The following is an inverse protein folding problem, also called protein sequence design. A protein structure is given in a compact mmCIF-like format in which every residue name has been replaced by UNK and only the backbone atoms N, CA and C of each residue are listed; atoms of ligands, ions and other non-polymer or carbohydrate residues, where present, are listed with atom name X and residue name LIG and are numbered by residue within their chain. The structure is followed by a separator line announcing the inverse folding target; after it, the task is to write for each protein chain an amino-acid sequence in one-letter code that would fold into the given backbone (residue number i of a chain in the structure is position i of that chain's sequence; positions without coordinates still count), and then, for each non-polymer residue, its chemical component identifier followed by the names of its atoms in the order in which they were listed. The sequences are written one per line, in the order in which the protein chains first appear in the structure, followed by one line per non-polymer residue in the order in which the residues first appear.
data_IF_236753976807
#
_entry.id   IF_236753976807
#
_cell.length_a   1.000
_cell.length_b   1.000
_cell.length_c   1.000
_cell.angle_alpha   90.00
_cell.angle_beta   90.00
_cell.angle_gamma   90.00
#
_symmetry.space_group_name_H-M   'P 1'
#
loop_
_entity.id
_entity.type
_entity.pdbx_description
1 polymer ?
#
# COMPACT_ATOMS: atom_id res chain seq x y z
N UNK A 1 17.11 -43.21 29.41
CA UNK A 1 18.29 -43.27 30.28
C UNK A 1 18.95 -43.94 29.86
N UNK A 2 20.30 -43.61 29.65
CA UNK A 2 21.31 -44.43 29.00
C UNK A 2 22.16 -45.51 30.07
N UNK A 3 22.44 -46.46 29.72
CA UNK A 3 22.30 -47.60 30.85
C UNK A 3 23.85 -48.19 30.76
N UNK A 4 24.88 -47.55 30.58
CA UNK A 4 26.20 -47.72 30.68
C UNK A 4 26.58 -48.58 29.32
N UNK A 5 25.74 -49.35 28.89
CA UNK A 5 26.23 -50.49 28.17
C UNK A 5 26.28 -50.02 26.49
N UNK A 6 25.80 -48.46 25.82
CA UNK A 6 25.29 -47.94 24.90
C UNK A 6 26.16 -46.75 24.75
N UNK A 7 27.31 -46.53 23.49
CA UNK A 7 27.82 -45.93 23.67
C UNK A 7 27.66 -44.08 23.52
N UNK A 8 27.73 -42.91 24.41
CA UNK A 8 27.08 -41.80 24.58
C UNK A 8 26.71 -41.01 22.66
N UNK A 9 25.49 -40.71 22.68
CA UNK A 9 25.26 -40.06 21.30
C UNK A 9 26.27 -38.91 20.47
N UNK A 10 26.75 -39.57 19.52
CA UNK A 10 27.34 -38.77 19.34
C UNK A 10 26.45 -37.60 18.03
N UNK A 11 27.10 -35.87 19.45
CA UNK A 11 25.88 -35.36 18.50
C UNK A 11 26.72 -34.11 17.62
N UNK A 12 25.62 -33.74 16.89
CA UNK A 12 26.46 -33.26 15.40
C UNK A 12 26.99 -34.39 14.71
N UNK A 13 27.42 -35.49 14.70
CA UNK A 13 28.42 -36.17 13.78
C UNK A 13 29.65 -35.89 14.29
N UNK A 14 30.70 -35.15 14.61
CA UNK A 14 31.16 -34.40 15.25
C UNK A 14 32.10 -34.92 16.99
N UNK A 15 33.22 -34.78 16.84
CA UNK A 15 34.20 -34.93 17.99
C UNK A 15 33.51 -36.03 18.73
N UNK A 16 34.15 -36.30 19.57
CA UNK A 16 34.64 -37.42 20.74
C UNK A 16 34.66 -37.14 22.06
N UNK A 17 34.17 -38.23 23.03
CA UNK A 17 34.49 -37.73 24.84
C UNK A 17 35.92 -37.81 24.41
N UNK A 18 36.46 -37.60 25.91
CA UNK A 18 36.10 -36.63 26.49
C UNK A 18 35.75 -34.96 26.16
N UNK A 19 36.36 -34.76 24.87
CA UNK A 19 36.12 -32.82 24.56
C UNK A 19 35.14 -32.88 24.25
N UNK A 20 33.98 -33.29 24.11
CA UNK A 20 32.90 -32.93 23.74
C UNK A 20 31.75 -33.50 25.09
N UNK A 21 32.39 -33.43 26.28
CA UNK A 21 31.52 -33.74 27.63
C UNK A 21 30.35 -32.71 27.88
N UNK A 22 30.89 -31.48 27.32
CA UNK A 22 29.45 -30.56 27.52
C UNK A 22 28.56 -30.61 26.69
N UNK A 23 28.60 -31.70 25.72
CA UNK A 23 27.02 -31.89 24.90
C UNK A 23 26.08 -33.01 25.75
N UNK A 24 24.97 -32.77 25.63
CA UNK A 24 24.05 -33.64 26.17
C UNK A 24 22.13 -33.32 25.89
N UNK A 25 21.51 -34.46 25.19
CA UNK A 25 20.72 -34.75 24.33
C UNK A 25 19.84 -35.75 23.99
N UNK A 26 18.77 -35.81 22.90
CA UNK A 26 18.77 -37.15 22.40
C UNK A 26 19.19 -36.72 21.08
N UNK A 27 19.24 -37.72 20.24
CA UNK A 27 19.66 -37.92 18.78
C UNK A 27 18.61 -39.48 18.14
N UNK A 28 18.11 -39.28 17.49
CA UNK A 28 17.07 -40.28 17.13
C UNK A 28 18.04 -40.57 15.68
N UNK A 29 17.87 -42.16 15.02
CA UNK A 29 18.33 -42.38 13.65
C UNK A 29 16.94 -42.84 13.19
N UNK A 30 16.82 -42.36 11.66
CA UNK A 30 16.25 -43.10 10.71
C UNK A 30 15.93 -44.59 10.64
N UNK A 31 15.11 -44.83 10.75
CA UNK A 31 14.59 -46.39 9.73
C UNK A 31 15.31 -46.86 8.22
N UNK A 32 16.12 -48.29 8.40
CA UNK A 32 16.58 -48.01 7.52
C UNK A 32 17.24 -46.81 6.39
N UNK A 33 17.47 -46.05 6.79
CA UNK A 33 18.34 -44.57 6.36
C UNK A 33 19.51 -44.04 7.01
N UNK A 34 19.89 -42.70 6.47
CA UNK A 34 21.27 -42.52 7.20
C UNK A 34 20.86 -41.03 7.97
N UNK A 35 19.57 -40.41 7.85
CA UNK A 35 19.17 -39.62 8.56
C UNK A 35 19.18 -39.46 10.10
N UNK A 36 18.91 -38.13 10.75
CA UNK A 36 18.45 -38.20 11.71
C UNK A 36 17.89 -36.78 12.33
N UNK A 37 17.24 -36.83 13.63
CA UNK A 37 16.71 -35.89 14.16
C UNK A 37 17.80 -35.72 15.60
N UNK A 38 17.76 -34.70 16.14
CA UNK A 38 18.89 -34.25 17.37
C UNK A 38 17.91 -32.92 17.72
N UNK A 39 17.84 -33.25 19.18
CA UNK A 39 18.04 -31.89 20.03
C UNK A 39 19.03 -32.11 21.27
N UNK A 40 20.08 -31.00 21.13
CA UNK A 40 20.88 -31.10 21.74
C UNK A 40 21.56 -29.37 22.39
N UNK A 41 21.64 -30.01 23.65
CA UNK A 41 22.22 -28.57 24.43
C UNK A 41 23.66 -28.84 24.73
N UNK A 42 24.28 -27.56 24.56
CA UNK A 42 26.11 -27.56 24.60
C UNK A 42 26.13 -26.07 25.79
N UNK A 43 26.22 -27.20 26.75
CA UNK A 43 26.41 -26.31 27.94
C UNK A 43 27.92 -25.97 28.40
N UNK A 44 28.64 -25.12 27.63
CA UNK A 44 29.85 -25.19 27.62
C UNK A 44 30.15 -23.45 28.15
N UNK A 45 30.91 -23.23 28.60
CA UNK A 45 30.85 -22.48 30.15
C UNK A 45 31.02 -20.87 28.92
N UNK A 46 30.10 -20.08 28.78
CA UNK A 46 29.93 -19.03 27.74
C UNK A 46 29.58 -18.85 26.90
N UNK A 47 28.99 -20.02 25.92
CA UNK A 47 28.65 -21.03 24.90
C UNK A 47 27.29 -21.65 25.04
N UNK A 48 27.01 -21.44 25.66
CA UNK A 48 25.56 -21.80 26.56
C UNK A 48 24.46 -21.90 24.98
N UNK A 49 23.90 -23.51 24.45
CA UNK A 49 23.19 -23.21 23.86
C UNK A 49 21.93 -24.20 23.11
N UNK A 50 21.23 -24.30 22.80
CA UNK A 50 20.00 -25.55 21.97
C UNK A 50 19.77 -25.24 21.17
N UNK A 51 19.82 -26.26 20.50
CA UNK A 51 19.47 -27.23 19.07
C UNK A 51 18.00 -28.07 18.74
N UNK A 52 17.02 -27.85 17.95
CA UNK A 52 16.34 -28.92 17.18
C UNK A 52 16.55 -28.64 16.63
N UNK A 53 17.42 -29.80 15.60
CA UNK A 53 17.51 -30.06 14.12
C UNK A 53 16.79 -31.44 13.42
N UNK A 54 16.92 -31.58 12.36
CA UNK A 54 16.31 -32.79 10.95
C UNK A 54 17.61 -32.33 10.26
N UNK A 55 17.74 -33.45 9.29
CA UNK A 55 18.50 -33.77 8.39
C UNK A 55 18.03 -33.48 6.95
N UNK A 56 16.64 -33.46 6.44
CA UNK A 56 15.65 -33.17 5.60
C UNK A 56 16.25 -30.75 5.73
N UNK A 57 16.56 -30.86 4.46
CA UNK A 57 16.98 -29.62 3.78
C UNK A 57 17.60 -28.53 5.31
N UNK A 58 18.54 -29.60 6.34
CA UNK A 58 18.65 -28.89 7.36
C UNK A 58 17.94 -28.13 8.37
N UNK A 59 16.68 -28.44 8.24
CA UNK A 59 15.74 -27.81 9.39
C UNK A 59 15.89 -27.54 10.54
N UNK A 60 16.34 -26.23 11.30
CA UNK A 60 16.96 -26.02 12.83
C UNK A 60 16.17 -25.48 13.54
N UNK A 61 15.89 -25.23 14.40
CA UNK A 61 15.76 -24.77 15.43
C UNK A 61 17.04 -23.94 16.14
N UNK A 62 17.50 -22.86 15.91
CA UNK A 62 18.90 -22.84 16.75
C UNK A 62 19.05 -21.56 18.19
N UNK A 63 19.21 -21.58 19.56
CA UNK A 63 19.00 -20.78 20.13
C UNK A 63 20.20 -20.39 21.17
N UNK A 64 20.67 -19.34 21.64
CA UNK A 64 21.67 -18.89 21.84
C UNK A 64 23.28 -18.62 21.78
N UNK A 65 24.01 -19.12 21.90
CA UNK A 65 25.51 -18.85 21.06
C UNK A 65 25.59 -19.99 20.02
N UNK A 66 25.08 -19.68 19.04
CA UNK A 66 25.05 -20.45 17.82
C UNK A 66 26.28 -21.11 17.27
N UNK A 67 26.73 -22.14 16.91
CA UNK A 67 28.14 -22.61 16.43
C UNK A 67 27.90 -22.93 15.16
N UNK A 68 28.68 -23.78 14.52
CA UNK A 68 29.55 -24.89 14.01
C UNK A 68 29.49 -26.24 14.97
N UNK A 69 29.47 -27.23 13.97
CA UNK A 69 29.44 -28.82 14.93
C UNK A 69 30.64 -28.47 15.68
N UNK A 70 30.78 -28.76 17.63
CA UNK A 70 31.80 -28.46 18.17
C UNK A 70 32.88 -30.27 18.15
N UNK A 71 34.11 -29.96 17.92
CA UNK A 71 35.20 -30.74 17.24
C UNK A 71 36.31 -30.21 18.49
N UNK A 72 36.72 -31.62 19.07
CA UNK A 72 37.96 -31.81 19.68
C UNK A 72 37.63 -30.25 21.09
N UNK A 73 36.15 -30.18 21.06
CA UNK A 73 35.89 -29.05 22.41
C UNK A 73 36.19 -28.01 21.90
N UNK A 74 36.12 -27.24 20.73
CA UNK A 74 36.15 -26.16 19.82
C UNK A 74 35.24 -26.29 19.13
N UNK A 75 34.09 -24.96 19.16
CA UNK A 75 33.33 -24.81 18.08
C UNK A 75 33.52 -23.34 17.14
N UNK A 76 33.72 -23.13 16.12
CA UNK A 76 33.26 -21.86 15.51
C UNK A 76 32.47 -20.88 15.78
N UNK A 77 31.76 -20.04 16.02
CA UNK A 77 30.98 -19.28 16.12
C UNK A 77 30.73 -18.72 14.77
N UNK A 78 29.14 -18.54 14.46
CA UNK A 78 28.22 -18.50 13.15
C UNK A 78 27.04 -17.40 13.62
N UNK A 79 26.70 -17.09 15.23
CA UNK A 79 25.64 -15.59 15.50
C UNK A 79 25.30 -16.18 16.43
N UNK A 80 24.59 -15.04 17.62
CA UNK A 80 23.95 -15.09 18.30
C UNK A 80 22.53 -15.00 18.99
N UNK A 81 22.16 -15.15 19.44
CA UNK A 81 20.17 -15.11 19.71
C UNK A 81 19.54 -16.21 18.83
N UNK A 82 18.66 -16.32 18.19
CA UNK A 82 17.98 -17.35 17.69
C UNK A 82 18.12 -17.21 16.03
N UNK A 83 17.52 -18.65 15.56
CA UNK A 83 17.58 -18.57 14.10
C UNK A 83 16.48 -20.07 13.69
N UNK A 84 15.57 -19.64 13.22
CA UNK A 84 14.59 -20.95 12.18
C UNK A 84 15.11 -20.98 10.78
N UNK A 85 15.64 -22.11 10.18
CA UNK A 85 15.91 -21.98 9.09
C UNK A 85 15.73 -23.15 8.17
N UNK A 86 15.51 -23.32 7.16
CA UNK A 86 15.28 -24.89 6.31
C UNK A 86 15.43 -24.36 5.35
N UNK A 87 16.57 -25.41 4.01
CA UNK A 87 16.25 -25.18 2.85
C UNK A 87 15.20 -25.59 1.83
N UNK A 88 13.75 -26.10 2.77
CA UNK A 88 12.63 -26.21 2.53
C UNK A 88 11.77 -24.95 2.53
N UNK A 89 10.56 -25.24 2.47
CA UNK A 89 9.30 -24.56 2.63
C UNK A 89 9.08 -24.59 4.14
N UNK A 90 8.99 -23.12 4.47
CA UNK A 90 8.67 -22.51 5.98
C UNK A 90 7.35 -22.07 5.67
N UNK A 91 6.74 -22.30 7.09
CA UNK A 91 5.35 -21.31 7.48
C UNK A 91 4.98 -20.66 8.92
N UNK A 92 5.22 -19.62 8.86
CA UNK A 92 4.82 -19.34 10.17
C UNK A 92 3.34 -18.94 10.37
N UNK A 93 2.03 -19.53 11.03
CA UNK A 93 0.75 -19.29 11.19
C UNK A 93 0.60 -18.83 12.08
N UNK A 94 -0.20 -17.64 12.45
CA UNK A 94 -0.55 -17.73 14.05
C UNK A 94 -2.29 -16.99 13.28
N UNK A 95 -3.47 -17.39 13.82
CA UNK A 95 -4.47 -17.07 13.99
C UNK A 95 -5.15 -15.80 15.06
N UNK A 96 -4.48 -15.92 15.53
CA UNK A 96 -4.56 -14.66 16.35
C UNK A 96 -3.56 -13.48 15.79
N UNK A 97 -2.50 -13.42 15.13
CA UNK A 97 -1.96 -12.65 13.92
C UNK A 97 -0.22 -12.63 14.72
N UNK A 98 0.35 -11.96 14.16
CA UNK A 98 2.23 -12.13 14.42
C UNK A 98 2.78 -10.92 14.67
N UNK A 99 3.23 -10.81 15.60
CA UNK A 99 4.34 -9.38 15.88
C UNK A 99 5.79 -9.68 15.60
N UNK A 100 6.06 -9.03 14.44
CA UNK A 100 7.71 -8.76 14.44
C UNK A 100 8.19 -7.81 14.61
N UNK A 101 9.20 -7.70 15.94
CA UNK A 101 9.51 -6.03 16.33
C UNK A 101 11.20 -6.57 16.47
N UNK A 102 11.63 -5.46 15.95
CA UNK A 102 13.28 -5.01 16.78
C UNK A 102 13.28 -4.12 18.02
N UNK A 103 12.60 -3.82 18.48
CA UNK A 103 12.21 -3.24 19.72
C UNK A 103 12.73 -4.25 20.60
N UNK A 104 13.65 -3.43 21.64
CA UNK A 104 14.11 -4.66 23.15
C UNK A 104 13.18 -4.83 24.09
N UNK A 105 13.16 -6.03 24.58
CA UNK A 105 12.31 -6.31 25.55
C UNK A 105 13.69 -7.35 26.35
N UNK A 106 14.23 -6.56 27.37
CA UNK A 106 15.28 -7.20 27.82
C UNK A 106 14.86 -7.67 29.12
N UNK A 107 15.59 -9.15 29.00
CA UNK A 107 14.86 -9.84 29.60
C UNK A 107 13.49 -11.19 29.72
N UNK A 108 13.26 -10.51 29.09
CA UNK A 108 11.67 -11.17 28.31
C UNK A 108 10.74 -9.59 29.28
N UNK A 109 10.84 -9.15 29.92
CA UNK A 109 10.00 -8.45 30.91
C UNK A 109 8.74 -7.83 29.86
N UNK A 110 7.85 -7.96 30.33
CA UNK A 110 6.47 -7.36 29.22
C UNK A 110 5.84 -8.84 28.59
N UNK A 111 4.63 -8.00 28.16
CA UNK A 111 3.61 -9.34 27.64
C UNK A 111 4.29 -9.76 26.04
N UNK A 112 4.05 -10.49 25.50
CA UNK A 112 4.41 -11.53 24.75
C UNK A 112 4.74 -10.49 23.33
N UNK A 113 3.18 -9.46 23.53
CA UNK A 113 2.23 -8.59 22.07
C UNK A 113 2.94 -7.18 22.51
N UNK A 114 3.40 -6.90 23.30
CA UNK A 114 4.13 -5.50 23.75
C UNK A 114 4.44 -4.61 22.85
N UNK A 115 3.98 -3.38 22.33
CA UNK A 115 4.15 -2.84 20.93
C UNK A 115 3.71 -1.27 21.25
N UNK A 116 3.91 -0.94 22.24
CA UNK A 116 3.35 0.74 22.98
C UNK A 116 4.43 1.79 21.57
N UNK A 117 5.39 1.02 21.47
CA UNK A 117 6.07 1.88 20.50
C UNK A 117 5.48 2.10 19.01
N UNK A 118 5.21 1.14 18.59
CA UNK A 118 4.33 0.62 17.20
C UNK A 118 2.66 1.23 17.49
N UNK A 119 2.53 1.31 17.83
CA UNK A 119 1.13 2.19 18.56
C UNK A 119 1.00 3.24 18.43
N UNK A 120 2.14 4.27 18.98
CA UNK A 120 2.73 5.42 19.23
C UNK A 120 2.87 5.89 17.76
N UNK A 121 3.69 5.04 17.06
CA UNK A 121 4.20 5.53 15.62
C UNK A 121 2.79 5.66 14.66
N UNK A 122 1.73 4.45 14.88
CA UNK A 122 0.32 4.65 13.85
C UNK A 122 -0.22 5.71 14.43
N UNK A 123 0.00 5.68 15.75
CA UNK A 123 -0.92 7.26 15.68
C UNK A 123 -0.45 8.61 15.54
N UNK A 124 0.94 8.76 15.43
CA UNK A 124 1.24 9.98 14.97
C UNK A 124 0.99 10.23 13.37
N UNK A 125 1.34 8.95 12.71
CA UNK A 125 1.08 9.05 11.08
C UNK A 125 -0.25 8.98 10.71
N UNK A 126 -1.59 8.33 11.98
CA UNK A 126 -3.03 8.94 11.27
C UNK A 126 -3.00 10.14 12.00
N UNK A 127 -2.04 11.05 13.34
CA UNK A 127 -2.66 12.29 13.38
C UNK A 127 -2.43 13.47 12.06
N UNK A 128 -0.76 12.65 11.40
CA UNK A 128 -0.51 13.42 9.79
C UNK A 128 -1.68 13.52 9.02
N UNK A 129 -2.47 11.81 8.76
CA UNK A 129 -3.19 11.95 7.46
C UNK A 129 -4.53 12.57 7.83
N UNK A 130 -4.50 13.25 9.03
CA UNK A 130 -6.16 13.64 9.42
C UNK A 130 -5.59 15.54 9.32
N UNK A 131 -4.83 15.44 9.68
CA UNK A 131 -4.35 17.32 9.54
C UNK A 131 -4.13 17.62 8.22
N UNK A 132 -3.61 16.94 7.46
CA UNK A 132 -3.60 16.85 5.53
C UNK A 132 -5.14 16.99 5.13
N UNK A 133 -5.71 15.64 5.30
CA UNK A 133 -6.74 15.67 4.74
C UNK A 133 -7.72 16.89 5.15
N UNK A 134 -7.76 17.14 6.35
CA UNK A 134 -8.27 18.57 6.94
C UNK A 134 -8.25 19.60 5.88
N UNK A 135 -6.60 20.05 6.15
CA UNK A 135 -5.87 21.36 5.17
C UNK A 135 -6.38 20.73 3.58
N UNK A 136 -6.49 19.60 2.91
CA UNK A 136 -6.84 19.18 1.29
C UNK A 136 -8.68 19.95 1.40
N UNK A 137 -9.18 19.27 2.13
CA UNK A 137 -10.29 19.75 2.04
C UNK A 137 -10.68 21.31 2.19
N UNK A 138 -9.98 21.93 3.13
CA UNK A 138 -10.26 23.47 2.89
C UNK A 138 -9.42 23.95 1.94
N UNK A 139 -8.58 23.42 0.78
CA UNK A 139 -8.84 24.14 -0.71
C UNK A 139 -9.08 23.26 -1.99
N UNK A 140 -10.09 22.58 -0.82
CA UNK A 140 -10.70 22.25 -2.66
C UNK A 140 -10.29 20.75 -2.68
N UNK A 141 -9.36 20.22 -2.49
CA UNK A 141 -8.52 19.32 -3.01
C UNK A 141 -8.96 18.02 -2.43
N UNK A 142 -10.36 17.25 -2.00
CA UNK A 142 -10.94 16.22 -1.29
C UNK A 142 -10.16 16.20 -0.44
N UNK A 143 -10.72 15.21 0.65
CA UNK A 143 -10.25 14.46 1.89
C UNK A 143 -10.06 13.51 1.79
N UNK A 144 -9.47 12.37 2.75
CA UNK A 144 -8.68 11.41 2.84
C UNK A 144 -10.07 10.49 4.05
N UNK A 145 -10.61 9.42 3.87
CA UNK A 145 -11.48 8.31 4.43
C UNK A 145 -9.82 7.81 5.39
N UNK A 146 -9.92 8.54 6.63
CA UNK A 146 -8.79 7.55 7.76
C UNK A 146 -9.42 6.79 8.72
N UNK A 147 -10.89 6.23 8.90
CA UNK A 147 -11.47 5.25 9.48
C UNK A 147 -10.85 4.35 9.73
N UNK A 148 -10.49 3.46 8.49
CA UNK A 148 -9.75 2.49 8.73
C UNK A 148 -8.63 2.48 8.99
N UNK A 149 -8.02 3.19 9.02
CA UNK A 149 -6.45 3.49 9.76
C UNK A 149 -6.47 3.65 11.42
N UNK A 150 -7.79 4.00 11.59
CA UNK A 150 -8.22 4.95 13.28
C UNK A 150 -8.79 3.22 13.48
N UNK A 151 -9.52 2.21 12.72
CA UNK A 151 -9.69 0.88 13.26
C UNK A 151 -8.58 0.30 13.10
N UNK A 152 -7.27 0.25 12.85
CA UNK A 152 -6.37 -0.48 12.32
C UNK A 152 -5.28 -0.38 14.20
N UNK A 153 -5.53 1.19 14.32
CA UNK A 153 -4.49 1.09 15.47
C UNK A 153 -5.58 1.13 16.89
N UNK A 154 -7.21 1.21 16.97
CA UNK A 154 -7.94 0.63 18.12
C UNK A 154 -7.84 -0.86 17.82
N UNK A 155 -7.67 -1.73 16.94
CA UNK A 155 -7.38 -3.02 16.93
C UNK A 155 -6.35 -3.90 17.39
N UNK A 156 -5.17 -2.91 17.15
CA UNK A 156 -3.98 -3.20 17.37
C UNK A 156 -3.70 -2.53 18.94
N UNK A 157 -4.27 -1.85 19.77
CA UNK A 157 -4.73 -1.55 21.34
C UNK A 157 -5.11 -2.55 21.96
N UNK A 158 -6.46 -3.29 21.44
CA UNK A 158 -6.99 -4.91 21.78
C UNK A 158 -6.73 -5.84 21.73
N UNK A 159 -5.38 -5.91 20.79
CA UNK A 159 -4.58 -7.50 20.16
C UNK A 159 -5.01 -8.53 20.95
N UNK A 160 -4.25 -8.00 22.59
CA UNK A 160 -4.00 -9.49 23.15
C UNK A 160 -5.28 -9.36 23.73
N UNK A 161 -6.34 -8.97 24.17
CA UNK A 161 -7.46 -8.91 24.55
C UNK A 161 -8.27 -10.40 24.86
N UNK A 162 -8.87 -11.08 25.88
CA UNK A 162 -8.78 -12.34 25.70
C UNK A 162 -7.92 -13.72 25.86
N UNK A 163 -6.77 -13.04 26.26
CA UNK A 163 -5.68 -14.09 26.63
C UNK A 163 -5.15 -14.28 27.80
N UNK A 164 -3.92 -15.13 27.79
CA UNK A 164 -3.71 -15.22 29.64
C UNK A 164 -2.87 -13.72 30.32
N UNK A 165 -2.71 -13.08 29.47
CA UNK A 165 -2.30 -11.44 29.64
C UNK A 165 -3.29 -10.41 29.66
N UNK A 166 -4.77 -10.61 28.89
CA UNK A 166 -5.53 -9.61 29.17
C UNK A 166 -6.63 -10.13 29.56
N UNK A 167 -7.23 -11.22 30.64
CA UNK A 167 -8.13 -12.58 30.44
C UNK A 167 -9.57 -11.14 30.07
N UNK A 168 -10.07 -10.18 30.63
CA UNK A 168 -10.83 -9.75 30.84
C UNK A 168 -11.01 -8.74 29.87
N UNK A 169 -10.56 -8.42 28.71
CA UNK A 169 -10.93 -8.20 27.38
C UNK A 169 -11.61 -8.72 26.45
N UNK A 170 -12.13 -8.06 25.72
CA UNK A 170 -13.19 -8.58 24.61
C UNK A 170 -12.85 -7.84 23.39
N UNK A 171 -13.03 -8.38 22.28
CA UNK A 171 -12.83 -8.17 21.48
C UNK A 171 -11.50 -8.15 20.37
N UNK A 172 -10.34 -8.76 21.23
CA UNK A 172 -9.12 -9.11 20.84
C UNK A 172 -8.75 -10.00 19.72
N UNK A 173 -7.39 -10.57 19.57
CA UNK A 173 -7.40 -12.19 18.64
C UNK A 173 -7.99 -11.48 17.27
N UNK A 174 -7.80 -10.60 16.59
CA UNK A 174 -7.47 -10.25 15.37
C UNK A 174 -6.42 -10.59 14.54
N UNK A 175 -6.96 -11.59 13.44
CA UNK A 175 -5.35 -11.99 13.14
C UNK A 175 -4.73 -10.66 12.03
N UNK A 176 -3.88 -10.04 12.74
CA UNK A 176 -2.99 -9.12 12.08
C UNK A 176 -1.41 -9.35 11.97
N UNK A 177 -0.76 -8.99 11.06
CA UNK A 177 0.63 -8.82 11.13
C UNK A 177 1.19 -7.79 11.43
N UNK A 178 2.17 -7.14 11.93
CA UNK A 178 2.56 -5.85 12.24
C UNK A 178 4.57 -6.02 12.48
N UNK A 179 5.10 -5.10 11.51
CA UNK A 179 6.11 -5.63 11.61
C UNK A 179 6.77 -3.38 12.11
N UNK A 180 7.51 -3.75 13.19
CA UNK A 180 8.38 -2.44 13.71
C UNK A 180 9.84 -2.77 14.20
N UNK A 181 10.25 -1.51 13.90
CA UNK A 181 11.61 -1.24 14.15
C UNK A 181 12.21 -0.29 14.31
N UNK A 182 12.79 0.15 15.64
CA UNK A 182 13.69 1.30 15.78
C UNK A 182 14.54 2.00 14.79
N UNK A 183 15.07 1.34 14.37
CA UNK A 183 16.01 1.80 13.47
C UNK A 183 16.10 2.15 11.85
N UNK A 184 14.76 1.25 11.64
CA UNK A 184 14.48 0.80 9.91
C UNK A 184 14.21 -0.12 9.80
N UNK A 185 13.31 -0.34 8.70
CA UNK A 185 12.54 -1.79 8.25
C UNK A 185 13.26 -1.63 6.25
N UNK A 186 14.22 -2.72 6.01
CA UNK A 186 14.59 -2.88 4.66
C UNK A 186 13.71 -3.76 3.99
N UNK A 187 13.38 -3.51 2.67
CA UNK A 187 12.29 -4.25 1.80
C UNK A 187 13.26 -4.36 0.57
N UNK A 188 13.28 -6.07 0.38
CA UNK A 188 14.03 -5.84 -1.46
C UNK A 188 13.88 -7.28 -1.82
N UNK A 189 14.17 -7.55 -2.89
CA UNK A 189 14.05 -8.06 -3.90
C UNK A 189 14.79 -8.23 -4.98
N UNK A 190 15.30 -9.09 -5.69
CA UNK A 190 16.51 -9.20 -6.61
C UNK A 190 15.03 -8.82 -7.85
N UNK A 191 14.25 -9.71 -8.01
CA UNK A 191 13.07 -9.94 -8.83
C UNK A 191 11.87 -8.47 -8.62
N UNK A 192 10.98 -8.80 -8.37
CA UNK A 192 9.69 -8.01 -7.93
C UNK A 192 9.76 -7.65 -6.32
N UNK A 193 9.07 -6.83 -5.98
CA UNK A 193 8.17 -6.30 -5.20
C UNK A 193 6.41 -6.03 -5.23
N UNK A 194 5.56 -6.84 -4.68
CA UNK A 194 3.71 -6.62 -5.26
C UNK A 194 3.30 -5.93 -3.51
N UNK A 195 2.51 -5.27 -3.69
CA UNK A 195 1.82 -5.03 -2.43
C UNK A 195 0.48 -4.62 -2.88
N UNK A 196 -0.59 -5.40 -2.40
CA UNK A 196 -1.97 -5.54 -2.56
C UNK A 196 -2.32 -5.25 -1.10
N UNK A 197 -3.95 -4.18 -1.59
CA UNK A 197 -4.83 -4.29 -0.37
C UNK A 197 -6.05 -4.38 -0.81
N UNK A 198 -7.00 -5.06 -0.26
CA UNK A 198 -8.15 -5.46 -0.72
C UNK A 198 -9.53 -3.91 -0.38
N UNK A 199 -8.74 -3.33 0.48
CA UNK A 199 -9.67 -1.64 1.09
C UNK A 199 -8.75 -0.62 0.26
N UNK A 200 -7.74 -0.30 1.70
CA UNK A 200 -6.63 0.84 1.35
C UNK A 200 -5.59 0.44 1.24
N UNK A 201 -4.58 1.49 0.81
CA UNK A 201 -3.42 1.40 1.10
C UNK A 201 -2.85 2.95 1.08
N UNK A 202 -1.83 3.12 2.70
CA UNK A 202 -2.15 4.15 3.07
C UNK A 202 -0.51 4.28 3.25
N UNK A 203 -0.01 5.38 2.73
CA UNK A 203 1.66 5.55 2.95
C UNK A 203 1.80 6.87 3.66
N UNK A 204 2.21 6.96 4.88
CA UNK A 204 2.26 8.22 5.67
C UNK A 204 3.99 8.15 6.19
N UNK A 205 4.14 9.55 5.86
CA UNK A 205 5.83 9.43 6.42
C UNK A 205 6.18 10.88 7.00
N UNK A 206 6.19 11.08 8.39
CA UNK A 206 6.30 12.28 9.01
C UNK A 206 7.38 13.62 8.44
N UNK A 207 8.16 12.92 7.35
CA UNK A 207 9.10 13.71 6.53
C UNK A 207 9.17 13.49 5.41
N UNK A 208 10.14 13.37 4.56
CA UNK A 208 9.90 13.23 2.99
C UNK A 208 9.94 11.64 2.37
N UNK A 209 8.77 11.56 1.88
CA UNK A 209 8.23 10.20 1.01
C UNK A 209 9.13 10.79 -0.75
N UNK A 210 10.11 10.03 -0.67
CA UNK A 210 10.79 9.56 -2.23
C UNK A 210 10.39 8.34 -2.56
N UNK A 211 10.11 8.96 -4.19
CA UNK A 211 10.11 7.84 -5.09
C UNK A 211 10.41 8.11 -6.30
N UNK A 212 11.59 7.06 -6.31
CA UNK A 212 12.72 6.88 -7.76
C UNK A 212 12.29 6.01 -8.28
N UNK A 213 12.21 6.18 -9.50
CA UNK A 213 12.16 4.99 -10.91
C UNK A 213 13.06 5.32 -11.55
N UNK A 214 13.61 4.07 -12.00
CA UNK A 214 14.99 4.07 -13.29
C UNK A 214 14.38 4.08 -14.76
N UNK A 215 12.90 3.86 -14.70
CA UNK A 215 12.56 4.00 -15.72
C UNK A 215 11.38 4.66 -16.41
N UNK A 216 10.08 4.28 -15.63
CA UNK A 216 8.91 4.19 -15.86
C UNK A 216 7.85 3.86 -14.71
N UNK A 217 7.31 5.33 -14.31
CA UNK A 217 6.59 5.52 -13.19
C UNK A 217 5.19 5.78 -14.05
N UNK A 218 4.19 5.38 -13.49
CA UNK A 218 2.99 5.10 -14.04
C UNK A 218 1.60 5.49 -12.79
N UNK A 219 1.08 6.05 -12.74
CA UNK A 219 -0.57 6.37 -11.93
C UNK A 219 -1.59 5.79 -12.87
N UNK A 220 -2.18 5.09 -12.33
CA UNK A 220 -3.89 4.77 -12.85
C UNK A 220 -4.77 4.71 -12.03
N UNK A 221 -5.61 5.66 -12.08
CA UNK A 221 -6.80 5.74 -10.90
C UNK A 221 -8.08 5.59 -11.74
N UNK A 222 -8.76 5.18 -10.93
CA UNK A 222 -10.26 4.83 -11.32
C UNK A 222 -11.71 5.57 -11.36
N UNK A 223 -11.41 6.29 -10.29
CA UNK A 223 -12.26 7.77 -10.40
C UNK A 223 -11.45 9.03 -9.85
N UNK A 224 -10.70 9.42 -8.73
CA UNK A 224 -9.96 10.83 -8.56
C UNK A 224 -8.56 10.51 -8.56
N UNK A 225 -7.70 11.45 -9.12
CA UNK A 225 -6.32 11.55 -8.54
C UNK A 225 -6.35 13.28 -8.13
N UNK A 226 -6.26 13.27 -6.69
CA UNK A 226 -6.06 14.84 -5.98
C UNK A 226 -4.30 14.65 -5.65
N UNK A 227 -3.60 15.73 -6.25
CA UNK A 227 -2.23 16.12 -5.17
C UNK A 227 -2.46 17.66 -4.83
N UNK A 228 -2.23 17.73 -3.47
CA UNK A 228 -2.15 18.51 -2.60
C UNK A 228 -0.58 18.60 -2.12
N UNK A 229 -0.43 20.34 -1.88
CA UNK A 229 0.74 20.46 -1.15
C UNK A 229 0.53 22.02 -0.27
N UNK A 230 0.92 21.78 0.78
CA UNK A 230 0.59 23.07 1.25
C UNK A 230 1.61 24.65 1.73
N UNK A 231 2.38 24.15 1.30
CA UNK A 231 3.83 25.32 1.65
C UNK A 231 4.40 25.53 0.87
N UNK A 232 5.05 24.48 -0.01
CA UNK A 232 5.99 24.62 -0.77
C UNK A 232 5.84 24.83 -2.54
N UNK A 233 4.83 24.63 -2.86
CA UNK A 233 4.14 24.64 -4.06
C UNK A 233 4.72 23.38 -4.59
N UNK A 234 4.15 22.95 -6.14
CA UNK A 234 4.24 21.93 -6.75
C UNK A 234 5.26 22.04 -8.04
N UNK A 235 6.00 21.45 -8.61
CA UNK A 235 7.24 21.27 -9.77
C UNK A 235 6.44 19.97 -10.67
N UNK A 236 5.98 20.74 -11.77
CA UNK A 236 5.99 19.43 -12.90
C UNK A 236 6.86 20.01 -13.89
N UNK A 237 8.00 19.27 -14.42
CA UNK A 237 9.18 19.93 -15.12
C UNK A 237 9.49 18.59 -16.16
N UNK A 238 9.45 18.36 -17.04
CA UNK A 238 9.99 17.77 -18.14
C UNK A 238 11.71 18.00 -18.66
N UNK A 239 12.83 17.30 -18.44
CA UNK A 239 13.78 18.12 -18.72
C UNK A 239 14.02 17.41 -20.40
N UNK A 240 13.35 16.40 -21.15
CA UNK A 240 13.36 15.99 -22.17
C UNK A 240 11.94 15.31 -22.70
N UNK A 241 11.25 15.87 -23.89
CA UNK A 241 10.02 15.41 -24.16
C UNK A 241 8.86 15.97 -23.98
N UNK A 242 7.81 16.08 -24.32
CA UNK A 242 6.23 16.53 -24.30
C UNK A 242 5.51 16.70 -23.06
N UNK A 243 5.05 17.65 -22.24
CA UNK A 243 4.47 17.47 -21.58
C UNK A 243 3.00 17.58 -21.85
N UNK A 244 2.10 16.70 -21.25
CA UNK A 244 0.90 16.78 -22.23
C UNK A 244 -0.15 16.63 -21.26
N UNK A 245 -1.31 17.49 -21.30
CA UNK A 245 -2.49 17.67 -19.86
C UNK A 245 -3.87 17.77 -20.62
N UNK A 246 -4.66 16.72 -20.78
CA UNK A 246 -5.79 16.92 -21.58
C UNK A 246 -6.80 16.22 -20.61
N UNK A 247 -7.83 17.00 -20.38
CA UNK A 247 -9.48 16.18 -20.27
C UNK A 247 -9.94 15.91 -21.49
N UNK A 248 -10.49 14.33 -21.56
CA UNK A 248 -10.64 14.03 -22.86
C UNK A 248 -12.44 14.05 -22.86
N UNK A 249 -13.06 14.65 -21.79
CA UNK A 249 -14.69 14.12 -21.23
C UNK A 249 -15.05 15.64 -20.43
N UNK A 250 -14.59 16.74 -20.05
CA UNK A 250 -14.58 17.79 -19.26
C UNK A 250 -13.25 18.69 -19.51
N UNK A 251 -13.69 19.56 -18.75
CA UNK A 251 -12.94 20.95 -18.58
C UNK A 251 -11.71 20.35 -17.80
N UNK A 252 -10.39 21.41 -18.30
CA UNK A 252 -9.16 22.49 -17.91
C UNK A 252 -9.20 23.45 -17.32
N UNK A 253 -8.96 23.73 -15.63
CA UNK A 253 -8.80 24.97 -15.15
C UNK A 253 -7.42 24.85 -14.77
N UNK A 254 -6.87 26.37 -14.91
CA UNK A 254 -6.16 26.40 -14.69
C UNK A 254 -5.82 27.89 -14.02
N UNK A 255 -6.04 27.95 -13.00
CA UNK A 255 -6.06 29.41 -11.94
C UNK A 255 -4.58 29.45 -11.02
N UNK A 256 -4.41 31.26 -11.06
CA UNK A 256 -2.99 31.16 -9.92
C UNK A 256 -3.98 32.86 -9.02
N UNK A 257 -3.63 32.82 -8.14
CA UNK A 257 -3.80 34.24 -6.92
C UNK A 257 -3.39 35.20 -7.38
N UNK A 258 -2.00 35.30 -8.04
CA UNK A 258 -1.06 36.03 -9.00
C UNK A 258 -0.75 36.04 -10.01
N UNK A 259 0.38 36.06 -10.39
CA UNK A 259 0.72 36.36 -11.71
C UNK A 259 0.55 34.66 -12.39
N UNK A 260 -0.31 35.14 -13.03
CA UNK A 260 0.30 33.54 -14.10
C UNK A 260 0.62 33.59 -15.43
N UNK A 261 1.96 32.83 -15.30
CA UNK A 261 2.61 33.48 -16.88
C UNK A 261 2.63 32.52 -17.82
N UNK A 262 2.09 32.27 -19.13
CA UNK A 262 2.33 31.45 -20.14
C UNK A 262 2.95 32.09 -21.51
N UNK A 263 4.77 31.10 -21.45
CA UNK A 263 5.08 31.40 -22.48
C UNK A 263 6.01 30.72 -23.40
N UNK A 264 6.11 30.95 -24.65
CA UNK A 264 6.78 29.70 -25.30
C UNK A 264 8.45 30.63 -25.66
N UNK A 265 9.28 30.13 -26.16
CA UNK A 265 10.56 30.24 -26.69
C UNK A 265 9.72 30.32 -28.02
N UNK A 266 9.07 29.64 -28.54
CA UNK A 266 8.77 29.52 -30.07
C UNK A 266 7.41 30.18 -30.31
N UNK A 267 6.82 29.32 -30.06
CA UNK A 267 4.98 29.69 -30.74
C UNK A 267 4.02 29.32 -29.28
N UNK A 268 3.35 30.20 -29.82
CA UNK A 268 1.85 30.09 -28.69
C UNK A 268 0.86 29.58 -29.52
N UNK A 269 0.30 28.57 -29.52
CA UNK A 269 -0.98 28.04 -30.44
C UNK A 269 -2.23 28.03 -29.74
N UNK A 270 -3.35 28.99 -29.89
CA UNK A 270 -4.28 28.82 -29.12
C UNK A 270 -5.22 28.44 -30.29
N UNK A 271 -6.06 27.19 -30.15
CA UNK A 271 -6.81 26.76 -31.49
C UNK A 271 -8.38 26.57 -30.26
N UNK A 272 -9.57 27.18 -30.38
CA UNK A 272 -10.72 26.92 -30.50
C UNK A 272 -11.58 27.17 -31.33
N UNK A 273 -12.87 26.28 -31.28
CA UNK A 273 -13.90 27.01 -32.20
C UNK A 273 -14.34 28.74 -31.56
N UNK A 274 -14.37 28.88 -30.21
CA UNK A 274 -14.27 30.25 -29.53
C UNK A 274 -13.14 30.15 -28.80
N UNK A 275 -12.72 31.56 -28.91
CA UNK A 275 -11.67 32.14 -27.94
C UNK A 275 -12.08 33.61 -27.40
N UNK A 276 -12.31 33.85 -26.21
CA UNK A 276 -12.02 35.01 -25.36
C UNK A 276 -10.81 35.39 -24.59
N UNK A 277 -10.49 36.66 -24.71
CA UNK A 277 -9.85 37.13 -24.16
C UNK A 277 -10.70 38.90 -23.19
N UNK A 278 -9.99 38.67 -22.13
CA UNK A 278 -10.85 39.76 -20.99
C UNK A 278 -9.69 40.13 -20.22
N UNK A 279 -10.38 41.59 -20.12
CA UNK A 279 -9.44 42.12 -19.03
C UNK A 279 -10.56 42.89 -18.54
N UNK A 280 -10.74 43.81 -17.02
CA UNK A 280 -11.26 44.91 -16.45
C UNK A 280 -11.32 46.31 -17.66
N UNK A 281 -12.57 45.81 -18.10
CA UNK A 281 -12.62 47.30 -19.30
C UNK A 281 -12.58 47.00 -20.55
N UNK A 282 -11.70 45.99 -21.03
CA UNK A 282 -11.65 45.85 -22.56
C UNK A 282 -11.67 43.81 -22.80
N UNK A 283 -12.37 43.76 -24.08
CA UNK A 283 -11.84 42.33 -24.19
C UNK A 283 -11.49 42.35 -25.90
N UNK A 284 -11.50 40.90 -26.49
CA UNK A 284 -11.05 40.56 -27.52
C UNK A 284 -12.03 39.24 -27.98
N UNK A 285 -13.11 38.73 -28.11
CA UNK A 285 -13.18 37.20 -28.68
C UNK A 285 -13.28 37.36 -30.12
N UNK A 286 -12.95 35.85 -30.35
CA UNK A 286 -12.77 34.95 -31.78
C UNK A 286 -13.68 33.81 -32.15
N UNK A 287 -14.68 33.95 -32.88
CA UNK A 287 -15.17 32.80 -33.35
C UNK A 287 -16.50 32.73 -34.22
N UNK A 288 -17.43 32.56 -34.79
CA UNK A 288 -18.59 32.55 -35.23
C UNK A 288 -17.86 32.97 -36.85
N UNK A 289 -17.04 33.27 -37.19
CA UNK A 289 -16.68 34.07 -38.51
C UNK A 289 -16.20 35.32 -37.95
N UNK A 290 -16.20 35.73 -36.93
CA UNK A 290 -15.93 37.32 -36.75
C UNK A 290 -14.75 37.61 -35.12
N UNK A 291 -14.34 38.53 -35.37
CA UNK A 291 -13.18 39.29 -34.44
C UNK A 291 -13.80 40.65 -33.91
N UNK A 292 -14.20 40.36 -33.01
CA UNK A 292 -14.98 41.55 -31.71
C UNK A 292 -14.06 42.23 -30.48
N UNK A 293 -13.70 43.14 -31.03
CA UNK A 293 -13.27 43.73 -29.71
C UNK A 293 -13.56 44.64 -29.15
N UNK A 294 -13.60 45.21 -27.69
CA UNK A 294 -14.65 46.08 -27.29
C UNK A 294 -13.41 46.80 -26.32
N UNK A 295 -13.86 48.04 -25.90
CA UNK A 295 -13.07 49.00 -24.70
C UNK A 295 -13.65 50.14 -24.20
N UNK A 296 -13.55 50.28 -23.13
CA UNK A 296 -14.41 51.30 -22.12
C UNK A 296 -13.80 52.44 -22.53
N UNK A 297 -12.38 52.10 -22.45
CA UNK A 297 -11.79 53.53 -22.31
C UNK A 297 -10.94 53.36 -24.01
N UNK A 298 -10.15 54.25 -24.48
CA UNK A 298 -9.22 54.61 -25.91
C UNK A 298 -8.50 53.51 -26.50
N UNK A 299 -9.40 52.69 -27.58
CA UNK A 299 -8.57 51.74 -28.26
C UNK A 299 -7.72 52.27 -29.47
N UNK A 300 -6.96 52.15 -29.53
CA UNK A 300 -4.98 53.22 -29.64
C UNK A 300 -4.40 51.57 -30.91
N UNK A 301 -4.47 51.93 -31.83
CA UNK A 301 -3.83 50.93 -32.57
C UNK A 301 -2.84 51.97 -32.86
N UNK A 302 -1.23 51.14 -33.18
CA UNK A 302 -0.12 51.93 -34.37
C UNK A 302 0.55 50.80 -35.00
N UNK A 303 0.36 51.29 -36.19
CA UNK A 303 1.37 50.62 -37.20
C UNK A 303 2.23 51.25 -37.98
N UNK A 304 3.24 50.99 -38.46
CA UNK A 304 3.77 51.38 -39.85
C UNK A 304 2.35 51.54 -41.52
N UNK A 305 1.18 50.57 -41.41
CA UNK A 305 0.71 50.69 -42.63
C UNK A 305 -0.70 49.85 -42.10
N UNK A 306 -2.19 50.25 -42.80
CA UNK A 306 -2.62 49.71 -42.39
C UNK A 306 -3.62 49.26 -43.65
N UNK A 307 -3.97 47.84 -43.56
CA UNK A 307 -4.81 47.09 -44.89
C UNK A 307 -6.01 46.37 -44.71
N UNK A 308 -7.06 47.17 -45.32
CA UNK A 308 -8.42 46.53 -44.78
C UNK A 308 -8.86 45.83 -46.38
N UNK A 309 -8.72 44.41 -46.39
CA UNK A 309 -9.47 43.83 -47.41
C UNK A 309 -10.75 42.72 -47.44
N UNK A 310 -10.48 42.44 -48.41
CA UNK A 310 -12.30 41.15 -48.38
C UNK A 310 -12.22 40.53 -47.38
N UNK A 311 -13.11 39.84 -46.84
CA UNK A 311 -12.76 38.41 -46.13
C UNK A 311 -12.15 37.65 -46.38
N UNK A 312 -11.05 37.01 -45.13
CA UNK A 312 -10.16 35.88 -45.34
C UNK A 312 -11.26 34.76 -44.49
N UNK A 313 -10.64 33.44 -44.88
CA UNK A 313 -11.30 32.31 -44.21
C UNK A 313 -10.18 31.40 -43.87
N UNK A 314 -10.01 30.78 -42.55
CA UNK A 314 -9.26 29.89 -42.23
C UNK A 314 -10.08 28.31 -41.45
N UNK A 315 -9.77 27.33 -41.58
CA UNK A 315 -10.19 26.17 -40.85
C UNK A 315 -9.73 25.98 -39.87
N UNK A 316 -10.31 25.39 -38.71
CA UNK A 316 -9.66 24.68 -37.55
C UNK A 316 -9.89 23.27 -37.93
N UNK A 317 -8.56 22.88 -37.87
CA UNK A 317 -8.30 21.43 -37.23
C UNK A 317 -8.21 21.13 -35.85
N UNK A 318 -8.91 20.56 -35.19
CA UNK A 318 -8.53 19.89 -33.94
C UNK A 318 -8.70 18.39 -33.83
N UNK A 319 -7.55 17.89 -32.88
CA UNK A 319 -7.48 16.37 -33.14
C UNK A 319 -8.63 15.69 -32.16
N UNK A 320 -9.56 14.88 -32.75
CA UNK A 320 -10.57 13.95 -32.30
C UNK A 320 -10.11 13.41 -30.68
N UNK A 321 -10.80 13.59 -29.94
CA UNK A 321 -10.88 13.22 -27.96
C UNK A 321 -11.41 11.68 -28.25
N UNK A 322 -10.64 10.82 -27.68
CA UNK A 322 -10.98 9.55 -28.19
C UNK A 322 -11.73 8.98 -26.75
N UNK A 323 -13.04 8.52 -26.83
CA UNK A 323 -13.84 7.66 -26.15
C UNK A 323 -13.84 6.40 -25.54
N UNK A 324 -14.07 6.09 -24.68
CA UNK A 324 -13.86 4.76 -23.84
C UNK A 324 -15.08 4.00 -24.49
N UNK A 325 -14.87 3.13 -25.14
CA UNK A 325 -16.20 2.27 -24.97
C UNK A 325 -16.06 0.93 -24.43
N UNK A 326 -14.96 0.94 -23.46
CA UNK A 326 -15.33 -0.16 -22.69
C UNK A 326 -16.20 -0.29 -21.38
N UNK A 327 -16.82 -1.61 -21.75
CA UNK A 327 -17.66 -2.05 -20.61
C UNK A 327 -17.30 -2.98 -19.64
N UNK A 328 -17.44 -3.01 -18.50
CA UNK A 328 -17.43 -3.72 -17.49
C UNK A 328 -19.10 -4.43 -17.02
N UNK A 329 -19.02 -5.35 -16.52
CA UNK A 329 -20.35 -6.33 -16.48
C UNK A 329 -19.94 -7.14 -14.72
N UNK A 330 -20.76 -6.26 -13.91
CA UNK A 330 -20.73 -6.24 -12.68
C UNK A 330 -21.96 -6.64 -11.93
N UNK A 331 -21.62 -7.69 -10.66
CA UNK A 331 -22.66 -8.19 -10.20
C UNK A 331 -22.54 -8.41 -8.78
N UNK A 332 -23.63 -8.33 -7.88
CA UNK A 332 -23.45 -7.61 -6.38
C UNK A 332 -23.85 -8.91 -5.58
N UNK A 333 -23.46 -9.49 -4.82
CA UNK A 333 -23.61 -10.67 -4.04
C UNK A 333 -24.24 -10.63 -2.19
N UNK A 334 -25.45 -10.56 -2.40
CA UNK A 334 -26.01 -10.01 -0.70
C UNK A 334 -25.54 -11.58 0.28
N UNK A 335 -24.72 -11.36 1.17
CA UNK A 335 -25.16 -12.58 2.06
C UNK A 335 -25.52 -11.89 3.20
N UNK A 336 -26.28 -12.60 4.16
CA UNK A 336 -26.67 -12.35 5.44
C UNK A 336 -25.04 -12.37 6.61
N UNK A 337 -25.45 -12.40 7.98
CA UNK A 337 -24.35 -12.09 8.94
C UNK A 337 -23.75 -13.89 9.12
N UNK A 338 -24.40 -15.15 8.39
CA UNK A 338 -24.19 -15.96 8.71
C UNK A 338 -23.64 -16.71 7.39
N UNK A 339 -23.44 -15.51 6.62
CA UNK A 339 -22.73 -16.07 4.91
C UNK A 339 -23.87 -16.88 4.08
N UNK A 340 -25.03 -16.35 4.30
CA UNK A 340 -26.06 -17.64 3.62
C UNK A 340 -26.41 -16.49 2.40
N UNK A 341 -26.57 -16.47 1.73
CA UNK A 341 -27.17 -15.91 0.41
C UNK A 341 -28.49 -15.37 0.92
N UNK A 342 -28.86 -14.03 0.75
CA UNK A 342 -29.95 -13.11 0.85
C UNK A 342 -31.06 -13.26 -0.45
N UNK A 343 -31.66 -14.13 -0.47
CA UNK A 343 -32.33 -14.21 -1.88
C UNK A 343 -33.29 -13.23 -1.83
N UNK A 344 -34.27 -12.98 -3.05
CA UNK A 344 -35.66 -12.40 -3.57
C UNK A 344 -35.34 -10.79 -1.99
N UNK A 345 -34.24 -9.88 -2.31
CA UNK A 345 -33.95 -8.85 -1.48
C UNK A 345 -34.16 -7.57 -2.73
N UNK A 346 -35.14 -6.97 -2.78
CA UNK A 346 -35.60 -5.92 -3.39
C UNK A 346 -34.43 -4.67 -3.18
N UNK A 347 -33.45 -4.51 -4.66
CA UNK A 347 -32.43 -3.97 -4.31
C UNK A 347 -32.46 -2.67 -5.57
N UNK A 348 -32.03 -1.54 -5.67
CA UNK A 348 -31.91 -0.84 -6.71
C UNK A 348 -30.56 -0.42 -6.96
N UNK A 349 -29.39 -0.26 -7.80
CA UNK A 349 -28.35 0.29 -7.86
C UNK A 349 -28.05 1.59 -8.97
N UNK A 350 -27.69 2.18 -8.05
CA UNK A 350 -27.44 3.77 -8.43
C UNK A 350 -25.93 4.10 -8.80
N UNK A 351 -25.39 4.70 -9.70
CA UNK A 351 -24.13 5.19 -10.69
C UNK A 351 -23.65 6.14 -9.77
N UNK A 352 -22.52 6.61 -9.43
CA UNK A 352 -22.00 7.56 -9.04
C UNK A 352 -22.68 9.38 -9.48
N UNK A 353 -23.13 9.48 -10.22
CA UNK A 353 -24.05 10.61 -10.52
C UNK A 353 -25.05 10.66 -9.90
N UNK A 354 -25.85 9.19 -8.69
CA UNK A 354 -26.71 9.17 -8.36
C UNK A 354 -28.40 8.06 -9.51
N UNK A 355 -28.04 8.02 -10.74
CA UNK A 355 -28.41 7.74 -11.85
C UNK A 355 -28.94 6.39 -11.63
N UNK A 356 -30.04 5.70 -11.51
CA UNK A 356 -30.81 4.43 -11.61
C UNK A 356 -29.79 3.79 -12.82
N UNK A 357 -29.11 2.44 -12.58
CA UNK A 357 -28.28 1.60 -13.52
C UNK A 357 -29.01 0.81 -13.36
N UNK A 358 -29.79 0.03 -12.59
CA UNK A 358 -30.21 -1.43 -12.16
C UNK A 358 -30.86 -1.33 -11.51
N UNK A 359 -31.63 -2.71 -11.39
CA UNK A 359 -32.46 -2.95 -9.74
C UNK A 359 -33.64 -3.94 -9.81
N UNK A 360 -34.00 -4.51 -9.14
CA UNK A 360 -34.51 -5.73 -9.11
C UNK A 360 -35.05 -6.60 -7.81
N UNK A 361 -34.72 -7.58 -7.70
CA UNK A 361 -34.61 -8.28 -6.68
C UNK A 361 -33.66 -9.42 -6.56
N UNK A 362 -32.63 -9.85 -5.77
CA UNK A 362 -31.69 -11.15 -5.56
C UNK A 362 -32.37 -12.62 -5.74
N UNK A 363 -31.26 -12.96 -6.60
CA UNK A 363 -31.67 -14.33 -7.47
C UNK A 363 -31.60 -15.32 -6.23
N UNK A 364 -31.92 -17.02 -6.15
CA UNK A 364 -31.37 -17.90 -5.92
C UNK A 364 -30.02 -17.89 -5.17
N UNK A 365 -28.87 -17.33 -6.00
CA UNK A 365 -27.51 -17.29 -5.09
C UNK A 365 -27.08 -15.90 -4.62
N UNK A 366 -28.60 -15.68 -4.17
CA UNK A 366 -28.13 -14.19 -3.39
C UNK A 366 -27.95 -13.15 -4.63
N UNK A 367 -27.49 -13.34 -5.58
CA UNK A 367 -26.98 -12.38 -6.43
C UNK A 367 -27.98 -11.19 -7.50
N UNK A 368 -27.54 -10.04 -7.78
CA UNK A 368 -27.85 -9.16 -8.76
C UNK A 368 -28.02 -9.66 -10.05
N UNK A 369 -28.97 -8.84 -11.32
CA UNK A 369 -28.42 -8.42 -12.32
C UNK A 369 -27.40 -8.22 -12.23
N UNK A 370 -26.65 -9.04 -14.10
CA UNK A 370 -25.50 -8.13 -14.40
C UNK A 370 -25.69 -6.94 -14.88
N UNK A 371 -25.38 -5.67 -14.00
CA UNK A 371 -25.00 -4.69 -14.37
C UNK A 371 -24.17 -4.29 -15.52
N UNK A 372 -24.56 -3.41 -16.97
CA UNK A 372 -23.60 -3.25 -17.65
C UNK A 372 -22.93 -2.15 -17.91
N UNK A 373 -21.63 -1.02 -17.18
CA UNK A 373 -21.55 -0.40 -16.81
C UNK A 373 -19.86 0.34 -17.68
N UNK A 374 -19.85 1.51 -17.77
CA UNK A 374 -18.22 1.82 -18.10
C UNK A 374 -17.45 1.51 -16.80
N UNK A 375 -16.00 1.12 -17.70
CA UNK A 375 -15.10 0.59 -16.68
C UNK A 375 -14.47 1.67 -15.79
N UNK A 376 -14.90 1.32 -13.85
CA UNK A 376 -14.59 2.32 -13.11
C UNK A 376 -15.54 2.98 -12.64
N UNK A 377 -16.41 2.80 -13.42
CA UNK A 377 -17.96 3.38 -12.67
C UNK A 377 -18.15 3.16 -10.85
N UNK A 378 -18.42 4.43 -10.32
CA UNK A 378 -18.96 3.97 -8.74
C UNK A 378 -20.33 3.59 -8.92
N UNK A 379 -20.24 2.33 -8.56
CA UNK A 379 -21.79 1.71 -8.30
C UNK A 379 -22.34 1.65 -6.54
N UNK A 380 -23.18 2.54 -6.56
CA UNK A 380 -24.05 2.05 -5.35
C UNK A 380 -24.76 1.21 -5.17
N UNK A 381 -25.40 -0.10 -4.02
CA UNK A 381 -26.61 -0.68 -3.88
C UNK A 381 -26.72 0.02 -2.71
N UNK A 382 -28.42 0.00 -3.01
CA UNK A 382 -29.74 0.27 -1.88
C UNK A 382 -30.41 -0.84 -2.10
N UNK A 383 -30.73 -1.23 -0.65
CA UNK A 383 -31.32 -2.39 -0.12
C UNK A 383 -32.72 -2.02 0.20
N UNK A 384 -33.59 -2.27 -0.71
CA UNK A 384 -34.75 -1.82 0.18
C UNK A 384 -35.78 -3.35 1.06
N UNK A 385 -35.51 -3.08 2.26
CA UNK A 385 -36.09 -4.25 3.16
C UNK A 385 -37.32 -3.47 3.49
N UNK A 386 -38.40 -3.94 3.32
CA UNK A 386 -39.80 -3.72 3.90
C UNK A 386 -40.19 -4.58 5.25
#
# INVERSE_FOLDING_TARGET
LYNGSHATPDFSGAGALPANKTLSGIKSKEHQGGGYSELLFDDTPGEVRAKLSSEPGKTQLNQGFLTHPRKDGKAEPRGEGFELRSDLAGAIRAARGVLVSAHGQPKAQGGQLDRDELISQLEMALSIAQELAKTSEIHEAETTDTRLQQQLVEDLKQWEAGSNTSKEGKNGGKGMLALTAPQGIAVSSDSSINMAAGSNYDLVTAKDSNVSVGQKLRFRVGQSLSIFVQQLGMKFIAAAGKIQLQAQNDEVEIGAAKKLMLYSLEEIVLSAPKITISAQGASAAYGGGSIITQASGSHTQKASSHSMEGPGNSSLQLPNMPKSSFKTNETFAVSGRSGIAQTQIAHELKNGQGAVVGGGSTDATGTTETVVGKATEQLTMFLNRK
#
